data_IF_989218776272
#
_entry.id   IF_989218776272
#
_cell.length_a   1.000
_cell.length_b   1.000
_cell.length_c   1.000
_cell.angle_alpha   90.00
_cell.angle_beta   90.00
_cell.angle_gamma   90.00
#
_symmetry.space_group_name_H-M   'P 1'
#
loop_
_entity.id
_entity.type
_entity.pdbx_description
1 polymer ?
#
# COMPACT_ATOMS: atom_id res chain seq x y z
N UNK A 1 37.40 -16.55 -19.52
CA UNK A 1 36.33 -17.65 -19.07
C UNK A 1 35.40 -17.88 -17.47
N UNK A 2 36.37 -17.30 -16.80
CA UNK A 2 35.53 -16.87 -15.31
C UNK A 2 34.29 -15.50 -15.16
N UNK A 3 34.72 -14.79 -15.71
CA UNK A 3 33.34 -13.65 -16.00
C UNK A 3 31.98 -13.83 -16.33
N UNK A 4 32.02 -14.43 -17.42
CA UNK A 4 30.50 -14.44 -18.20
C UNK A 4 29.50 -15.66 -17.02
N UNK A 5 30.01 -16.46 -16.67
CA UNK A 5 29.44 -17.30 -15.81
C UNK A 5 28.76 -16.75 -14.41
N UNK A 6 29.57 -15.71 -13.82
CA UNK A 6 28.96 -14.97 -12.76
C UNK A 6 27.72 -13.99 -13.30
N UNK A 7 27.77 -13.42 -14.83
CA UNK A 7 26.46 -12.83 -14.96
C UNK A 7 25.33 -13.64 -15.23
N UNK A 8 25.33 -15.19 -15.30
CA UNK A 8 24.29 -16.19 -15.55
C UNK A 8 23.88 -16.07 -14.06
N UNK A 9 24.55 -16.30 -13.14
CA UNK A 9 23.88 -16.50 -11.58
C UNK A 9 23.38 -15.16 -11.27
N UNK A 10 23.46 -14.09 -11.69
CA UNK A 10 22.73 -13.04 -11.21
C UNK A 10 21.45 -12.69 -11.68
N UNK A 11 20.97 -13.33 -12.47
CA UNK A 11 19.65 -13.19 -12.91
C UNK A 11 18.67 -14.44 -12.24
N UNK A 12 18.51 -15.16 -11.06
CA UNK A 12 18.01 -16.26 -10.78
C UNK A 12 17.63 -15.55 -9.03
N UNK A 13 17.90 -15.11 -8.58
CA UNK A 13 17.64 -14.18 -7.18
C UNK A 13 16.60 -13.33 -7.47
N UNK A 14 15.09 -13.43 -8.02
CA UNK A 14 14.17 -12.58 -7.27
C UNK A 14 13.67 -13.28 -5.86
N UNK A 15 13.81 -11.70 -5.14
CA UNK A 15 13.32 -11.99 -3.34
C UNK A 15 11.66 -12.88 -3.71
N UNK A 16 11.81 -13.86 -2.79
CA UNK A 16 10.90 -15.08 -2.99
C UNK A 16 9.58 -13.89 -1.66
N UNK A 17 10.10 -12.92 -1.15
CA UNK A 17 9.40 -12.10 0.02
C UNK A 17 8.60 -11.08 -0.60
N UNK A 18 7.38 -10.65 -0.66
CA UNK A 18 6.45 -9.53 -0.58
C UNK A 18 6.43 -8.75 0.42
N UNK A 19 5.59 -7.76 0.32
CA UNK A 19 5.01 -7.01 1.27
C UNK A 19 3.43 -6.85 1.24
N UNK A 20 2.50 -7.68 2.53
CA UNK A 20 1.03 -7.53 2.53
C UNK A 20 0.62 -6.10 2.53
N UNK A 21 -0.28 -5.79 1.51
CA UNK A 21 -0.65 -4.37 1.58
C UNK A 21 -1.46 -3.39 2.86
N UNK A 22 -1.92 -4.39 3.71
CA UNK A 22 -3.01 -3.87 4.83
C UNK A 22 -1.76 -3.78 5.90
N UNK A 23 -1.48 -5.32 6.62
CA UNK A 23 -0.44 -5.02 7.59
C UNK A 23 0.96 -4.07 7.06
N UNK A 24 1.25 -4.41 6.28
CA UNK A 24 2.78 -4.17 5.78
C UNK A 24 4.03 -5.11 6.44
N UNK A 25 3.64 -6.26 6.79
CA UNK A 25 4.60 -6.79 6.92
C UNK A 25 4.96 -7.79 5.62
N UNK A 26 6.45 -8.42 6.15
CA UNK A 26 6.95 -9.06 4.64
C UNK A 26 6.72 -10.16 5.04
N UNK A 27 5.96 -11.22 3.81
CA UNK A 27 5.54 -12.71 3.77
C UNK A 27 6.57 -13.65 2.64
N UNK A 28 6.87 -14.41 2.73
CA UNK A 28 6.97 -15.28 1.63
C UNK A 28 6.14 -14.86 0.40
N UNK A 29 6.49 -15.08 -1.29
CA UNK A 29 5.54 -14.51 -1.96
C UNK A 29 4.35 -16.12 -2.01
N UNK A 30 4.52 -17.34 -1.89
CA UNK A 30 4.19 -18.78 -1.63
C UNK A 30 2.29 -18.08 -0.84
N UNK A 31 2.81 -17.30 0.40
CA UNK A 31 1.76 -17.07 1.58
C UNK A 31 1.07 -16.01 0.88
N UNK A 32 1.03 -15.21 0.31
CA UNK A 32 0.35 -14.44 -0.21
C UNK A 32 -0.41 -14.53 -1.51
N UNK A 33 -1.58 -13.77 -1.54
CA UNK A 33 -2.82 -14.09 -2.53
C UNK A 33 -2.87 -12.24 -3.14
N UNK A 34 -2.76 -12.62 -4.38
CA UNK A 34 -2.97 -11.19 -5.49
C UNK A 34 -4.44 -11.00 -5.25
N UNK A 35 -4.91 -9.65 -5.20
CA UNK A 35 -6.53 -9.43 -5.74
C UNK A 35 -6.50 -7.92 -6.18
N UNK A 36 -6.85 -7.48 -6.97
CA UNK A 36 -6.99 -6.15 -7.48
C UNK A 36 -4.96 -5.66 -7.55
N UNK A 37 -4.61 -6.58 -7.71
CA UNK A 37 -2.98 -6.25 -7.93
C UNK A 37 -2.13 -5.54 -6.88
N UNK A 38 -3.00 -5.59 -5.74
CA UNK A 38 -2.97 -5.85 -3.89
C UNK A 38 -2.63 -7.63 -3.66
N UNK A 39 -1.01 -7.30 -2.96
CA UNK A 39 -0.53 -8.50 -2.31
C UNK A 39 -0.80 -8.32 -0.31
N UNK A 40 -2.01 -9.63 -0.29
CA UNK A 40 -2.79 -9.82 0.54
C UNK A 40 -2.15 -11.44 1.69
N UNK A 41 -1.78 -11.12 2.95
CA UNK A 41 -1.39 -12.01 3.80
C UNK A 41 -3.20 -12.91 4.22
N UNK A 42 -2.91 -14.41 4.63
CA UNK A 42 -4.41 -14.61 4.58
C UNK A 42 -5.33 -14.19 5.38
N UNK A 43 -5.04 -13.88 6.69
CA UNK A 43 -5.65 -12.67 7.69
C UNK A 43 -6.32 -11.73 6.64
N UNK A 44 -5.33 -10.84 5.84
CA UNK A 44 -5.70 -9.32 5.72
C UNK A 44 -6.52 -9.76 4.99
N UNK A 45 -6.60 -10.58 3.52
CA UNK A 45 -7.38 -11.31 2.64
C UNK A 45 -8.56 -11.03 3.30
N UNK A 46 -9.09 -11.98 4.05
CA UNK A 46 -10.57 -12.42 4.62
C UNK A 46 -10.86 -10.83 5.49
N UNK A 47 -10.34 -10.17 5.99
CA UNK A 47 -10.43 -9.01 5.94
C UNK A 47 -11.33 -8.04 5.16
N UNK A 48 -10.21 -7.99 3.55
CA UNK A 48 -10.45 -6.75 3.07
C UNK A 48 -11.90 -7.52 1.89
N UNK A 49 -11.79 -8.69 2.02
CA UNK A 49 -13.32 -9.26 1.30
C UNK A 49 -14.35 -9.21 2.01
N UNK A 50 -14.30 -9.29 3.34
CA UNK A 50 -15.84 -8.37 4.22
C UNK A 50 -15.61 -7.55 4.42
N UNK A 51 -15.03 -6.36 4.67
CA UNK A 51 -15.16 -5.34 4.71
C UNK A 51 -15.10 -4.08 3.96
N UNK A 52 -16.23 -3.04 3.78
CA UNK A 52 -16.67 -1.72 2.89
C UNK A 52 -15.28 -0.85 3.51
N UNK A 53 -14.54 -0.34 2.01
CA UNK A 53 -13.43 0.44 2.15
C UNK A 53 -14.47 1.60 1.82
N UNK A 54 -12.96 2.93 2.39
CA UNK A 54 -13.72 4.05 2.12
C UNK A 54 -12.24 5.01 1.85
N UNK A 55 -12.13 6.13 0.70
CA UNK A 55 -11.14 6.81 0.67
C UNK A 55 -11.16 7.73 2.22
N UNK A 56 -10.02 7.48 2.53
CA UNK A 56 -9.32 8.21 3.84
C UNK A 56 -8.89 9.80 3.31
N UNK A 57 -8.27 9.67 2.62
CA UNK A 57 -7.12 10.60 2.08
C UNK A 57 -5.95 10.48 0.69
N UNK A 58 -6.58 11.12 0.38
CA UNK A 58 -6.10 11.03 -1.56
C UNK A 58 -4.94 12.43 -1.36
N UNK A 59 -3.45 11.67 -1.93
CA UNK A 59 -2.71 12.66 -2.28
C UNK A 59 -2.14 12.57 -3.97
N UNK A 60 -2.01 13.58 -4.30
CA UNK A 60 -0.99 13.43 -5.86
C UNK A 60 0.61 13.46 -6.04
N UNK A 61 1.32 13.00 -5.75
CA UNK A 61 2.89 12.71 -6.05
C UNK A 61 3.12 13.08 -7.80
N UNK A 62 4.38 13.98 -7.97
CA UNK A 62 4.79 14.26 -9.00
C UNK A 62 6.71 14.13 -8.61
N UNK A 63 7.13 14.13 -9.89
CA UNK A 63 8.80 14.03 -9.59
C UNK A 63 9.19 16.16 -8.89
N UNK A 64 8.49 16.39 -8.85
CA UNK A 64 8.12 18.04 -7.70
C UNK A 64 8.24 17.91 -6.44
N UNK A 65 6.84 16.82 -6.21
CA UNK A 65 6.55 16.87 -4.96
C UNK A 65 6.62 15.21 -4.62
N UNK A 66 7.67 14.60 -4.06
CA UNK A 66 7.54 13.04 -4.19
C UNK A 66 6.97 12.87 -2.89
N UNK A 67 7.22 14.09 -1.71
CA UNK A 67 7.11 13.14 -0.56
C UNK A 67 5.95 13.46 0.27
N UNK A 68 4.89 14.05 -0.81
CA UNK A 68 3.81 13.59 -0.72
C UNK A 68 3.08 11.53 -0.40
N UNK A 69 3.99 11.03 -1.25
CA UNK A 69 3.74 9.48 -1.42
C UNK A 69 4.28 8.87 -0.33
N UNK A 70 5.65 9.97 0.26
CA UNK A 70 5.95 9.19 1.63
C UNK A 70 5.12 9.77 2.72
N UNK A 71 4.10 10.86 2.59
CA UNK A 71 3.02 11.32 3.72
C UNK A 71 2.24 9.95 3.53
N UNK A 72 1.47 9.53 2.81
CA UNK A 72 0.85 8.79 2.89
C UNK A 72 0.91 7.60 3.62
N UNK A 73 2.06 6.98 3.12
CA UNK A 73 2.93 6.05 3.29
C UNK A 73 2.84 5.84 5.18
N UNK A 74 3.26 6.71 6.09
CA UNK A 74 3.38 7.08 7.43
C UNK A 74 2.15 7.36 7.93
N UNK A 75 0.93 8.16 7.34
CA UNK A 75 -0.45 7.62 7.32
C UNK A 75 -0.46 6.61 7.66
N UNK A 76 -0.71 5.67 6.68
CA UNK A 76 -0.94 3.90 6.49
C UNK A 76 -0.42 3.77 7.76
N UNK A 77 0.83 3.38 8.04
CA UNK A 77 1.80 3.29 9.64
C UNK A 77 0.93 3.42 10.54
N UNK A 78 0.68 5.09 10.95
CA UNK A 78 -0.04 5.18 12.01
C UNK A 78 -1.06 4.73 12.10
N UNK A 79 -2.17 4.73 11.20
CA UNK A 79 -3.47 4.03 11.38
C UNK A 79 -3.29 2.68 11.66
N UNK A 80 -2.75 1.61 10.86
CA UNK A 80 -1.84 0.14 11.51
C UNK A 80 -1.43 0.32 12.82
N UNK A 81 -0.67 0.98 13.37
CA UNK A 81 -0.34 1.24 14.90
C UNK A 81 -1.49 1.32 15.84
N UNK A 82 -2.69 2.45 15.54
CA UNK A 82 -3.97 2.62 16.04
C UNK A 82 -4.87 0.68 16.01
N UNK A 83 -4.59 -0.21 15.18
CA UNK A 83 -5.15 -0.84 14.87
C UNK A 83 -6.49 -0.77 14.13
N UNK A 84 -6.05 -0.07 13.16
CA UNK A 84 -6.96 0.32 11.82
C UNK A 84 -6.66 -0.25 10.62
N UNK A 85 -6.89 -1.34 10.04
CA UNK A 85 -6.44 -1.81 9.26
C UNK A 85 -6.69 -0.75 8.09
N UNK A 86 -5.73 -0.81 6.80
CA UNK A 86 -5.73 0.33 5.72
C UNK A 86 -4.99 0.01 4.51
N UNK A 87 -4.82 0.32 3.26
CA UNK A 87 -4.13 0.15 2.45
C UNK A 87 -4.37 1.01 1.56
N UNK A 88 -3.24 1.46 0.70
CA UNK A 88 -3.21 2.15 -0.43
C UNK A 88 -3.35 1.91 -1.70
N UNK A 89 -4.72 2.25 -2.59
CA UNK A 89 -4.03 2.45 -4.03
C UNK A 89 -3.45 3.25 -4.74
N UNK A 90 -2.38 2.52 -5.27
CA UNK A 90 -2.02 3.75 -6.65
C UNK A 90 -2.69 3.75 -8.06
N UNK A 91 -3.08 5.03 -8.24
CA UNK A 91 -3.06 5.49 -10.56
C UNK A 91 -2.38 6.12 -10.75
N UNK A 92 -1.98 5.63 -11.97
CA UNK A 92 -1.29 6.66 -12.88
C UNK A 92 -1.92 7.17 -13.64
N UNK A 93 -1.43 8.72 -14.14
CA UNK A 93 -1.88 8.78 -15.22
C UNK A 93 -0.59 9.99 -15.26
N UNK A 94 -0.52 9.83 -16.99
CA UNK A 94 0.30 10.26 -18.07
C UNK A 94 0.12 11.74 -18.27
N UNK A 95 0.60 13.06 -17.91
CA UNK A 95 0.75 14.40 -18.68
C UNK A 95 1.86 14.93 -18.99
N UNK A 96 1.63 15.17 -20.36
CA UNK A 96 2.94 16.05 -21.08
C UNK A 96 4.01 15.16 -20.88
N UNK A 97 4.60 14.20 -20.60
CA UNK A 97 5.76 13.37 -20.40
C UNK A 97 5.70 13.48 -18.65
N UNK A 98 5.48 13.54 -17.90
CA UNK A 98 5.23 13.38 -16.46
C UNK A 98 4.09 12.50 -16.61
N UNK A 99 4.70 11.23 -15.24
CA UNK A 99 4.30 10.46 -14.32
C UNK A 99 3.34 11.09 -13.56
N UNK A 100 2.53 11.25 -13.06
CA UNK A 100 1.54 11.80 -11.86
C UNK A 100 0.71 10.61 -11.59
N UNK A 101 1.47 10.00 -10.03
CA UNK A 101 0.64 8.99 -9.37
C UNK A 101 -0.12 10.11 -8.37
N UNK A 102 -1.50 8.88 -8.16
CA UNK A 102 -2.24 9.14 -6.82
C UNK A 102 -2.41 8.00 -6.23
N UNK A 103 -2.14 8.43 -4.74
CA UNK A 103 -1.78 7.28 -4.00
C UNK A 103 -3.51 7.71 -2.96
N UNK A 104 -4.45 6.41 -2.86
CA UNK A 104 -5.68 7.08 -2.24
C UNK A 104 -5.93 5.67 -1.09
N UNK A 105 -5.17 6.84 0.09
CA UNK A 105 -5.79 5.59 1.58
C UNK A 105 -6.99 5.09 1.70
N UNK A 106 -7.05 4.03 1.85
CA UNK A 106 -8.63 3.38 2.16
C UNK A 106 -8.22 2.87 3.71
N UNK A 107 -9.61 3.33 4.45
CA UNK A 107 -9.62 2.73 5.32
C UNK A 107 -11.19 1.55 5.65
N UNK A 108 -11.41 0.93 6.90
CA UNK A 108 -13.28 0.53 6.73
C UNK A 108 -13.62 1.48 7.31
N UNK A 109 -14.90 1.22 6.45
CA UNK A 109 -15.95 2.18 6.31
C UNK A 109 -16.88 2.37 8.21
N UNK A 110 -16.17 1.46 9.01
CA UNK A 110 -16.90 1.56 10.82
C UNK A 110 -15.93 2.31 11.39
N UNK A 111 -14.67 2.27 10.47
CA UNK A 111 -13.72 2.82 11.49
C UNK A 111 -13.27 4.51 10.94
N UNK A 112 -14.41 4.58 10.65
CA UNK A 112 -13.59 6.49 10.26
C UNK A 112 -13.71 7.32 11.25
N UNK A 113 -14.89 7.00 12.10
CA UNK A 113 -14.79 8.18 13.70
C UNK A 113 -13.41 7.71 14.27
N UNK A 114 -13.32 6.50 14.39
CA UNK A 114 -11.82 6.43 14.94
C UNK A 114 -10.33 6.74 14.45
N UNK A 115 -10.21 7.37 13.10
CA UNK A 115 -9.70 7.73 12.43
C UNK A 115 -10.09 9.55 12.55
N UNK A 116 -10.67 9.59 12.99
CA UNK A 116 -11.20 11.18 12.91
C UNK A 116 -11.43 11.64 13.94
N UNK A 117 -11.22 11.57 15.55
CA UNK A 117 -12.20 11.63 17.04
C UNK A 117 -12.34 12.94 16.69
N UNK A 118 -11.55 14.32 16.63
CA UNK A 118 -12.14 15.22 16.46
C UNK A 118 -13.10 15.83 15.61
N UNK A 119 -13.49 15.60 14.66
CA UNK A 119 -14.38 16.28 13.51
C UNK A 119 -16.41 15.99 13.92
N UNK A 120 -16.68 15.12 14.53
CA UNK A 120 -17.66 14.64 15.05
C UNK A 120 -18.43 14.93 16.41
N UNK A 121 -17.49 15.90 17.26
CA UNK A 121 -17.09 16.56 18.73
C UNK A 121 -18.19 17.71 18.67
N UNK A 122 -18.68 18.33 17.68
CA UNK A 122 -20.02 19.24 17.66
C UNK A 122 -21.22 18.66 16.57
N UNK A 123 -21.94 18.43 17.50
CA UNK A 123 -23.14 18.06 16.65
C UNK A 123 -24.04 19.14 17.53
#
# INVERSE_FOLDING_TARGET
MKQAFLRFISIFKRSKKSVCSICCQIYPDKQLTLVDEYAFCPQDLKLYNKLNWTAFLCVKSSPEEPENSVSIYKQQKKLITKNIPSFIKVDYQQNKNKIISTFTLFIPTNMIQKAFPAKFANK
#
